data_IF_040759550896
#
_entry.id   IF_040759550896
#
_cell.length_a   1.000
_cell.length_b   1.000
_cell.length_c   1.000
_cell.angle_alpha   90.00
_cell.angle_beta   90.00
_cell.angle_gamma   90.00
#
_symmetry.space_group_name_H-M   'P 1'
#
loop_
_entity.id
_entity.type
_entity.pdbx_description
1 polymer ?
2 non-polymer ?
3 water ?
#
# COMPACT_ATOMS: atom_id res chain seq x y z
N UNK A 1 7.98 15.52 1.49
CA UNK A 1 7.60 16.90 1.76
C UNK A 1 7.90 17.42 3.19
N UNK A 2 8.37 16.51 4.08
CA UNK A 2 8.87 16.74 5.45
C UNK A 2 10.18 15.93 5.51
N UNK A 3 11.07 16.19 6.48
CA UNK A 3 12.34 15.45 6.54
C UNK A 3 12.14 13.95 6.77
N UNK A 4 11.12 13.58 7.58
CA UNK A 4 10.76 12.19 7.92
C UNK A 4 10.41 11.39 6.66
N UNK A 5 9.50 11.93 5.81
CA UNK A 5 9.13 11.28 4.55
C UNK A 5 10.25 11.34 3.52
N UNK A 6 11.02 12.46 3.45
CA UNK A 6 12.16 12.58 2.53
C UNK A 6 13.34 11.62 2.94
N UNK A 7 13.51 11.35 4.24
CA UNK A 7 14.52 10.40 4.68
C UNK A 7 14.06 8.99 4.25
N UNK A 8 12.74 8.71 4.35
CA UNK A 8 12.13 7.43 3.98
C UNK A 8 12.22 7.13 2.49
N UNK A 9 12.00 8.15 1.64
CA UNK A 9 12.08 8.05 0.19
C UNK A 9 13.50 7.74 -0.19
N UNK A 10 14.45 8.49 0.40
CA UNK A 10 15.88 8.31 0.18
C UNK A 10 16.27 6.84 0.40
N UNK A 11 15.88 6.28 1.57
CA UNK A 11 16.14 4.89 1.99
C UNK A 11 15.59 3.86 1.05
N UNK A 12 14.33 4.04 0.60
CA UNK A 12 13.63 3.14 -0.33
C UNK A 12 14.31 3.17 -1.70
N UNK A 13 14.54 4.38 -2.23
CA UNK A 13 15.17 4.59 -3.53
C UNK A 13 16.52 3.98 -3.62
N UNK A 14 17.34 4.07 -2.54
CA UNK A 14 18.67 3.45 -2.56
C UNK A 14 18.61 1.92 -2.37
N UNK A 15 17.75 1.45 -1.44
CA UNK A 15 17.61 0.02 -1.19
C UNK A 15 17.18 -0.69 -2.49
N UNK A 16 16.17 -0.16 -3.17
CA UNK A 16 15.69 -0.74 -4.41
C UNK A 16 16.49 -0.37 -5.66
N UNK A 17 17.18 0.79 -5.68
CA UNK A 17 17.87 1.19 -6.90
C UNK A 17 19.30 1.73 -6.81
N UNK A 18 19.80 2.01 -5.61
CA UNK A 18 21.16 2.48 -5.43
C UNK A 18 21.42 3.96 -5.59
N UNK A 19 22.70 4.34 -5.40
CA UNK A 19 23.29 5.67 -5.41
C UNK A 19 22.70 6.77 -6.32
N UNK A 20 22.87 6.64 -7.65
CA UNK A 20 22.44 7.67 -8.60
C UNK A 20 20.92 7.88 -8.67
N UNK A 21 20.16 6.76 -8.67
CA UNK A 21 18.68 6.78 -8.70
C UNK A 21 18.15 7.48 -7.43
N UNK A 22 18.74 7.17 -6.26
CA UNK A 22 18.41 7.82 -4.99
C UNK A 22 18.74 9.34 -5.13
N UNK A 23 19.96 9.68 -5.65
CA UNK A 23 20.42 11.05 -5.86
C UNK A 23 19.47 11.89 -6.75
N UNK A 24 19.09 11.34 -7.92
CA UNK A 24 18.20 11.99 -8.89
C UNK A 24 16.75 12.03 -8.37
N UNK A 25 16.32 10.92 -7.74
CA UNK A 25 14.98 10.78 -7.21
C UNK A 25 14.67 11.79 -6.12
N UNK A 26 15.51 11.81 -5.06
CA UNK A 26 15.43 12.73 -3.91
C UNK A 26 15.46 14.19 -4.40
N UNK A 27 16.31 14.48 -5.42
CA UNK A 27 16.44 15.78 -6.04
C UNK A 27 15.09 16.26 -6.60
N UNK A 28 14.49 15.48 -7.52
CA UNK A 28 13.20 15.83 -8.12
C UNK A 28 12.10 15.90 -7.09
N UNK A 29 12.30 15.26 -5.91
CA UNK A 29 11.31 15.27 -4.81
C UNK A 29 11.43 16.64 -4.12
N UNK A 30 12.67 16.97 -3.71
CA UNK A 30 13.09 18.22 -3.06
C UNK A 30 12.93 19.46 -3.96
N UNK A 31 13.57 19.45 -5.15
CA UNK A 31 13.59 20.60 -6.07
C UNK A 31 12.46 20.71 -7.11
N UNK A 32 11.58 19.71 -7.18
CA UNK A 32 10.45 19.69 -8.10
C UNK A 32 10.72 19.39 -9.57
N UNK A 33 9.65 19.56 -10.39
CA UNK A 33 9.63 19.30 -11.84
C UNK A 33 10.66 20.14 -12.60
N UNK A 34 11.59 19.48 -13.35
CA UNK A 34 12.64 20.17 -14.12
C UNK A 34 13.24 19.36 -15.30
N UNK A 35 13.84 20.01 -16.35
CA UNK A 35 14.46 19.26 -17.45
C UNK A 35 15.82 18.64 -17.09
N UNK A 36 16.21 17.63 -17.88
CA UNK A 36 17.43 16.83 -17.72
C UNK A 36 18.72 17.61 -17.45
N UNK A 37 19.02 18.64 -18.28
CA UNK A 37 20.24 19.45 -18.12
C UNK A 37 20.37 20.03 -16.71
N UNK A 38 19.27 20.61 -16.17
CA UNK A 38 19.20 21.17 -14.82
C UNK A 38 19.49 20.09 -13.77
N UNK A 39 18.81 18.90 -13.89
CA UNK A 39 19.01 17.75 -12.99
C UNK A 39 20.49 17.42 -12.99
N UNK A 40 21.10 17.27 -14.19
CA UNK A 40 22.52 16.97 -14.36
C UNK A 40 23.44 17.99 -13.69
N UNK A 41 23.18 19.30 -13.91
CA UNK A 41 23.92 20.43 -13.36
C UNK A 41 23.74 20.57 -11.84
N UNK A 42 22.47 20.76 -11.38
CA UNK A 42 22.11 20.93 -9.97
C UNK A 42 22.59 19.77 -9.08
N UNK A 43 22.74 18.56 -9.64
CA UNK A 43 23.18 17.38 -8.90
C UNK A 43 24.66 17.06 -9.10
N UNK A 44 25.28 17.73 -10.08
CA UNK A 44 26.67 17.53 -10.45
C UNK A 44 26.89 16.11 -10.90
N UNK A 45 25.96 15.63 -11.76
CA UNK A 45 25.89 14.28 -12.30
C UNK A 45 26.05 14.35 -13.80
N UNK A 46 26.73 13.34 -14.40
CA UNK A 46 26.94 13.28 -15.85
C UNK A 46 25.60 13.07 -16.57
N UNK A 47 25.37 13.82 -17.66
CA UNK A 47 24.14 13.80 -18.44
C UNK A 47 23.63 12.40 -18.81
N UNK A 48 24.49 11.38 -18.85
CA UNK A 48 24.06 10.03 -19.17
C UNK A 48 23.61 9.25 -17.95
N UNK A 49 24.23 9.53 -16.78
CA UNK A 49 23.86 8.92 -15.48
C UNK A 49 22.45 9.39 -15.11
N UNK A 50 22.13 10.68 -15.40
CA UNK A 50 20.82 11.28 -15.18
C UNK A 50 19.82 10.58 -16.10
N UNK A 51 20.14 10.48 -17.41
CA UNK A 51 19.34 9.80 -18.45
C UNK A 51 18.92 8.37 -18.03
N UNK A 52 19.88 7.57 -17.48
CA UNK A 52 19.73 6.19 -17.04
C UNK A 52 18.88 6.11 -15.80
N UNK A 53 19.24 6.92 -14.76
CA UNK A 53 18.52 7.03 -13.49
C UNK A 53 17.05 7.36 -13.72
N UNK A 54 16.78 8.30 -14.64
CA UNK A 54 15.40 8.67 -14.99
C UNK A 54 14.66 7.53 -15.72
N UNK A 55 15.38 6.67 -16.43
CA UNK A 55 14.80 5.55 -17.18
C UNK A 55 14.28 4.50 -16.19
N UNK A 56 15.09 4.17 -15.16
CA UNK A 56 14.81 3.24 -14.06
C UNK A 56 13.58 3.77 -13.30
N UNK A 57 13.59 5.05 -12.94
CA UNK A 57 12.51 5.73 -12.21
C UNK A 57 11.19 5.79 -13.01
N UNK A 58 11.28 6.02 -14.35
CA UNK A 58 10.11 6.05 -15.23
C UNK A 58 9.57 4.64 -15.33
N UNK A 59 10.47 3.67 -15.58
CA UNK A 59 10.14 2.23 -15.66
C UNK A 59 9.38 1.79 -14.43
N UNK A 60 9.78 2.27 -13.24
CA UNK A 60 9.16 1.87 -11.99
C UNK A 60 8.01 2.72 -11.53
N UNK A 61 7.45 3.56 -12.43
CA UNK A 61 6.28 4.42 -12.20
C UNK A 61 6.47 5.46 -11.09
N UNK A 62 7.74 5.72 -10.72
CA UNK A 62 8.17 6.64 -9.66
C UNK A 62 8.41 8.08 -10.13
N UNK A 63 8.70 8.25 -11.43
CA UNK A 63 8.94 9.54 -12.08
C UNK A 63 8.02 9.63 -13.29
N UNK A 64 7.30 10.75 -13.40
CA UNK A 64 6.46 11.05 -14.56
C UNK A 64 7.19 12.16 -15.35
N UNK A 65 6.83 12.35 -16.61
CA UNK A 65 7.44 13.38 -17.45
C UNK A 65 6.38 14.09 -18.25
N UNK A 66 6.68 15.31 -18.73
CA UNK A 66 5.73 16.13 -19.48
C UNK A 66 6.47 17.09 -20.38
N UNK A 67 5.90 17.35 -21.56
CA UNK A 67 6.48 18.31 -22.50
C UNK A 67 5.83 19.67 -22.21
N UNK A 68 6.69 20.67 -21.89
CA UNK A 68 6.28 22.04 -21.59
C UNK A 68 6.91 22.97 -22.62
N UNK A 69 6.35 24.21 -22.77
CA UNK A 69 6.81 25.25 -23.69
C UNK A 69 7.00 24.69 -25.12
N UNK A 70 8.26 24.39 -25.52
CA UNK A 70 8.57 23.79 -26.83
C UNK A 70 9.63 22.69 -26.75
N UNK A 71 9.18 21.46 -27.00
CA UNK A 71 10.01 20.25 -27.03
C UNK A 71 10.86 19.98 -25.81
N UNK A 72 10.64 20.75 -24.72
CA UNK A 72 11.37 20.63 -23.46
C UNK A 72 10.63 19.77 -22.43
N UNK A 73 11.16 18.54 -22.22
CA UNK A 73 10.61 17.59 -21.27
C UNK A 73 11.09 17.86 -19.87
N UNK A 74 10.13 17.98 -18.95
CA UNK A 74 10.38 18.16 -17.53
C UNK A 74 9.98 16.90 -16.79
N UNK A 75 10.87 16.40 -15.94
CA UNK A 75 10.69 15.21 -15.11
C UNK A 75 10.18 15.61 -13.73
N UNK A 76 9.32 14.76 -13.14
CA UNK A 76 8.71 15.00 -11.83
C UNK A 76 8.57 13.71 -11.06
N UNK A 77 8.89 13.75 -9.76
CA UNK A 77 8.75 12.61 -8.87
C UNK A 77 7.80 12.96 -7.73
N UNK A 78 6.90 12.02 -7.34
CA UNK A 78 5.99 12.22 -6.21
C UNK A 78 6.47 11.42 -5.02
N UNK A 79 6.79 12.12 -3.93
CA UNK A 79 7.27 11.57 -2.66
C UNK A 79 6.38 10.39 -2.19
N UNK A 80 5.04 10.57 -2.28
CA UNK A 80 4.01 9.60 -1.88
C UNK A 80 4.12 8.27 -2.62
N UNK A 81 4.24 8.33 -3.97
CA UNK A 81 4.35 7.17 -4.85
C UNK A 81 5.57 6.32 -4.52
N UNK A 82 6.65 6.96 -3.99
CA UNK A 82 7.86 6.28 -3.56
C UNK A 82 7.59 5.58 -2.24
N UNK A 83 6.78 6.20 -1.35
CA UNK A 83 6.43 5.60 -0.07
C UNK A 83 5.46 4.43 -0.28
N UNK A 84 4.80 4.35 -1.46
CA UNK A 84 3.85 3.27 -1.77
C UNK A 84 4.55 1.94 -1.99
N UNK A 85 5.89 1.97 -2.22
CA UNK A 85 6.75 0.79 -2.38
C UNK A 85 6.65 -0.10 -1.14
N UNK A 86 6.41 0.51 0.04
CA UNK A 86 6.18 -0.15 1.34
C UNK A 86 4.83 -0.90 1.36
N UNK A 87 3.85 -0.48 0.52
CA UNK A 87 2.50 -1.08 0.49
C UNK A 87 2.39 -2.25 -0.48
N UNK A 88 3.41 -2.43 -1.34
CA UNK A 88 3.47 -3.48 -2.36
C UNK A 88 3.06 -4.84 -1.79
N UNK A 89 3.65 -5.35 -0.66
CA UNK A 89 3.15 -6.61 -0.09
C UNK A 89 1.62 -6.70 0.08
N UNK A 90 0.96 -5.60 0.54
CA UNK A 90 -0.51 -5.56 0.71
C UNK A 90 -1.27 -5.62 -0.62
N UNK A 91 -0.81 -4.84 -1.64
CA UNK A 91 -1.42 -4.80 -2.97
C UNK A 91 -1.44 -6.21 -3.55
N UNK A 92 -0.25 -6.88 -3.53
CA UNK A 92 -0.04 -8.24 -4.01
C UNK A 92 -0.97 -9.22 -3.28
N UNK A 93 -1.02 -9.15 -1.93
CA UNK A 93 -1.87 -10.03 -1.12
C UNK A 93 -3.35 -9.81 -1.42
N UNK A 94 -3.81 -8.54 -1.40
CA UNK A 94 -5.19 -8.14 -1.73
C UNK A 94 -5.59 -8.78 -3.07
N UNK A 95 -4.70 -8.71 -4.08
CA UNK A 95 -4.96 -9.30 -5.39
C UNK A 95 -5.23 -10.80 -5.23
N UNK A 96 -4.29 -11.57 -4.61
CA UNK A 96 -4.45 -13.01 -4.31
C UNK A 96 -5.79 -13.28 -3.62
N UNK A 97 -6.18 -12.42 -2.68
CA UNK A 97 -7.45 -12.49 -1.96
C UNK A 97 -8.65 -12.51 -2.92
N UNK A 98 -8.64 -11.63 -3.94
CA UNK A 98 -9.72 -11.46 -4.92
C UNK A 98 -9.62 -12.37 -6.14
N UNK A 99 -8.43 -12.48 -6.74
CA UNK A 99 -8.13 -13.31 -7.92
C UNK A 99 -7.17 -14.43 -7.48
N UNK A 100 -6.79 -15.39 -8.31
CA UNK A 100 -5.96 -16.52 -7.81
C UNK A 100 -4.50 -16.12 -7.58
N UNK A 101 -3.57 -17.01 -7.93
CA UNK A 101 -2.14 -16.77 -7.93
C UNK A 101 -1.90 -16.00 -9.24
N UNK A 102 -2.85 -16.14 -10.21
CA UNK A 102 -2.88 -15.43 -11.49
C UNK A 102 -2.94 -13.93 -11.22
N UNK A 103 -3.89 -13.50 -10.39
CA UNK A 103 -4.05 -12.10 -10.01
C UNK A 103 -2.85 -11.60 -9.21
N UNK A 104 -2.42 -12.41 -8.24
CA UNK A 104 -1.27 -12.20 -7.36
C UNK A 104 0.01 -11.94 -8.17
N UNK A 105 0.32 -12.82 -9.15
CA UNK A 105 1.50 -12.71 -10.02
C UNK A 105 1.46 -11.57 -11.03
N UNK A 106 0.25 -11.23 -11.55
CA UNK A 106 0.07 -10.14 -12.50
C UNK A 106 0.50 -8.82 -11.80
N UNK A 107 -0.11 -8.52 -10.64
CA UNK A 107 0.18 -7.33 -9.86
C UNK A 107 1.61 -7.35 -9.34
N UNK A 108 2.09 -8.50 -8.85
CA UNK A 108 3.50 -8.62 -8.41
C UNK A 108 4.45 -8.24 -9.56
N UNK A 109 4.21 -8.77 -10.78
CA UNK A 109 5.00 -8.49 -11.97
C UNK A 109 4.99 -7.00 -12.32
N UNK A 110 3.79 -6.40 -12.43
CA UNK A 110 3.60 -4.98 -12.72
C UNK A 110 4.22 -4.10 -11.65
N UNK A 111 4.06 -4.43 -10.36
CA UNK A 111 4.62 -3.61 -9.29
C UNK A 111 6.14 -3.69 -9.22
N UNK A 112 6.67 -4.92 -9.19
CA UNK A 112 8.12 -5.15 -9.08
C UNK A 112 8.93 -4.94 -10.36
N UNK A 113 8.34 -5.17 -11.56
CA UNK A 113 9.08 -4.98 -12.81
C UNK A 113 8.83 -3.66 -13.44
N UNK A 114 7.69 -3.08 -13.14
CA UNK A 114 7.34 -1.76 -13.64
C UNK A 114 6.39 -1.78 -14.80
N UNK A 115 6.72 -1.01 -15.82
CA UNK A 115 5.89 -0.89 -17.02
C UNK A 115 6.07 -2.13 -17.89
N UNK A 116 4.95 -2.83 -18.13
CA UNK A 116 4.90 -4.03 -18.98
C UNK A 116 3.66 -3.98 -19.86
N UNK A 117 3.71 -4.59 -21.04
CA UNK A 117 2.58 -4.69 -21.96
C UNK A 117 1.69 -5.84 -21.46
N UNK A 118 0.40 -5.87 -21.81
CA UNK A 118 -0.46 -7.01 -21.43
C UNK A 118 0.16 -8.36 -21.83
N UNK A 119 0.81 -8.40 -22.99
CA UNK A 119 1.51 -9.55 -23.58
C UNK A 119 2.66 -10.04 -22.68
N UNK A 120 3.56 -9.11 -22.27
CA UNK A 120 4.72 -9.40 -21.42
C UNK A 120 4.32 -9.96 -20.06
N UNK A 121 3.18 -9.46 -19.50
CA UNK A 121 2.64 -9.85 -18.19
C UNK A 121 2.09 -11.26 -18.30
N UNK A 122 1.19 -11.50 -19.29
CA UNK A 122 0.57 -12.80 -19.58
C UNK A 122 1.63 -13.89 -19.81
N UNK A 123 2.69 -13.57 -20.58
CA UNK A 123 3.79 -14.50 -20.85
C UNK A 123 4.55 -14.79 -19.55
N UNK A 124 5.02 -13.74 -18.83
CA UNK A 124 5.78 -13.81 -17.59
C UNK A 124 5.07 -14.57 -16.47
N UNK A 125 3.73 -14.39 -16.38
CA UNK A 125 2.92 -15.03 -15.34
C UNK A 125 2.68 -16.51 -15.69
N UNK A 126 2.20 -16.81 -16.93
CA UNK A 126 1.94 -18.19 -17.39
C UNK A 126 3.16 -19.07 -17.15
N UNK A 127 4.36 -18.66 -17.63
CA UNK A 127 5.63 -19.37 -17.42
C UNK A 127 5.88 -19.64 -15.93
N UNK A 128 5.70 -18.59 -15.08
CA UNK A 128 5.88 -18.66 -13.63
C UNK A 128 4.93 -19.65 -12.96
N UNK A 129 3.68 -19.75 -13.44
CA UNK A 129 2.73 -20.70 -12.87
C UNK A 129 2.93 -22.12 -13.43
N UNK A 130 3.56 -22.22 -14.62
CA UNK A 130 3.87 -23.48 -15.31
C UNK A 130 5.01 -24.16 -14.55
N UNK A 131 6.03 -23.39 -14.12
CA UNK A 131 7.17 -23.91 -13.35
C UNK A 131 6.80 -24.43 -11.94
N UNK A 132 5.51 -24.32 -11.55
CA UNK A 132 4.98 -24.82 -10.28
C UNK A 132 3.81 -25.82 -10.48
N UNK A 138 1.05 -27.45 -16.82
CA UNK A 138 1.08 -26.32 -17.76
C UNK A 138 0.02 -25.26 -17.46
N UNK A 139 0.42 -23.97 -17.48
CA UNK A 139 -0.50 -22.88 -17.25
C UNK A 139 -1.05 -22.33 -18.55
N UNK A 140 -2.38 -22.36 -18.66
CA UNK A 140 -3.13 -21.90 -19.81
C UNK A 140 -3.11 -20.37 -19.86
N UNK A 141 -2.32 -19.80 -20.80
CA UNK A 141 -2.12 -18.36 -21.03
C UNK A 141 -3.45 -17.60 -21.15
N UNK A 142 -4.51 -18.27 -21.67
CA UNK A 142 -5.84 -17.68 -21.87
C UNK A 142 -6.51 -17.42 -20.53
N UNK A 143 -6.25 -18.27 -19.52
CA UNK A 143 -6.79 -18.08 -18.17
C UNK A 143 -6.06 -16.88 -17.52
N UNK A 144 -4.73 -16.77 -17.75
CA UNK A 144 -3.88 -15.67 -17.29
C UNK A 144 -4.42 -14.35 -17.87
N UNK A 145 -4.70 -14.35 -19.19
CA UNK A 145 -5.22 -13.20 -19.94
C UNK A 145 -6.62 -12.78 -19.44
N UNK A 146 -7.48 -13.76 -19.12
CA UNK A 146 -8.83 -13.54 -18.59
C UNK A 146 -8.76 -12.87 -17.22
N UNK A 147 -7.82 -13.34 -16.34
CA UNK A 147 -7.59 -12.77 -15.01
C UNK A 147 -7.19 -11.30 -15.16
N UNK A 148 -6.26 -11.00 -16.11
CA UNK A 148 -5.77 -9.68 -16.46
C UNK A 148 -6.95 -8.81 -16.85
N UNK A 149 -7.83 -9.33 -17.72
CA UNK A 149 -8.98 -8.58 -18.16
C UNK A 149 -9.92 -8.25 -16.99
N UNK A 150 -10.14 -9.20 -16.05
CA UNK A 150 -10.98 -8.99 -14.85
C UNK A 150 -10.43 -7.84 -14.00
N UNK A 151 -9.10 -7.85 -13.78
CA UNK A 151 -8.36 -6.83 -13.06
C UNK A 151 -8.51 -5.45 -13.72
N UNK A 152 -8.32 -5.39 -15.05
CA UNK A 152 -8.43 -4.16 -15.83
C UNK A 152 -9.87 -3.61 -15.80
N UNK A 153 -10.87 -4.51 -15.93
CA UNK A 153 -12.30 -4.16 -15.90
C UNK A 153 -12.70 -3.63 -14.53
N UNK A 154 -12.12 -4.21 -13.44
CA UNK A 154 -12.39 -3.77 -12.07
C UNK A 154 -11.46 -2.61 -11.65
N UNK A 155 -10.74 -2.03 -12.62
CA UNK A 155 -9.80 -0.90 -12.47
C UNK A 155 -8.62 -1.12 -11.50
N UNK A 156 -8.35 -2.37 -11.07
CA UNK A 156 -7.22 -2.67 -10.18
C UNK A 156 -5.91 -2.50 -10.92
N UNK A 157 -5.97 -2.65 -12.25
CA UNK A 157 -4.87 -2.54 -13.19
C UNK A 157 -5.30 -1.55 -14.30
N UNK A 158 -4.41 -0.63 -14.68
CA UNK A 158 -4.71 0.36 -15.69
C UNK A 158 -3.54 0.68 -16.62
N UNK A 159 -3.84 1.26 -17.79
CA UNK A 159 -2.83 1.63 -18.80
C UNK A 159 -2.16 2.91 -18.34
N UNK A 160 -0.83 2.99 -18.51
CA UNK A 160 -0.05 4.16 -18.16
C UNK A 160 -0.49 5.38 -18.96
N UNK A 161 -0.47 6.61 -18.35
CA UNK A 161 -0.86 7.81 -19.12
C UNK A 161 0.07 8.06 -20.31
N UNK A 162 -0.50 8.55 -21.41
CA UNK A 162 0.22 8.81 -22.67
C UNK A 162 1.03 10.10 -22.62
N UNK A 228 9.08 8.74 -28.10
CA UNK A 228 8.16 7.91 -27.34
C UNK A 228 8.37 8.06 -25.81
N UNK A 229 7.32 8.41 -25.00
CA UNK A 229 5.90 8.69 -25.27
C UNK A 229 5.01 7.52 -25.78
N UNK A 230 5.34 6.28 -25.37
CA UNK A 230 4.60 5.05 -25.72
C UNK A 230 3.17 5.07 -25.16
N UNK A 231 2.26 5.69 -25.95
CA UNK A 231 0.84 5.96 -25.70
C UNK A 231 -0.12 4.81 -25.25
N UNK A 232 -0.07 4.48 -23.94
CA UNK A 232 -0.93 3.49 -23.30
C UNK A 232 -0.63 2.04 -23.57
N UNK A 233 0.53 1.72 -24.17
CA UNK A 233 0.92 0.33 -24.46
C UNK A 233 1.42 -0.43 -23.21
N UNK A 234 1.64 0.29 -22.11
CA UNK A 234 2.11 -0.29 -20.86
C UNK A 234 1.08 -0.29 -19.75
N UNK A 235 1.24 -1.25 -18.82
CA UNK A 235 0.34 -1.44 -17.69
C UNK A 235 0.92 -1.11 -16.34
N UNK A 236 0.04 -0.57 -15.49
CA UNK A 236 0.33 -0.03 -14.17
C UNK A 236 -0.73 -0.53 -13.20
N UNK A 237 -0.38 -0.81 -11.93
CA UNK A 237 -1.40 -1.18 -10.94
C UNK A 237 -2.07 0.12 -10.50
N UNK A 238 -3.39 0.15 -10.43
CA UNK A 238 -4.07 1.36 -10.00
C UNK A 238 -4.14 1.40 -8.46
N UNK A 239 -3.27 2.23 -7.85
CA UNK A 239 -3.16 2.33 -6.40
C UNK A 239 -4.37 2.95 -5.76
N UNK A 240 -4.98 3.96 -6.43
CA UNK A 240 -6.22 4.60 -5.98
C UNK A 240 -7.31 3.54 -5.82
N UNK A 241 -7.35 2.51 -6.71
CA UNK A 241 -8.34 1.42 -6.62
C UNK A 241 -8.09 0.52 -5.41
N UNK A 242 -6.81 0.13 -5.17
CA UNK A 242 -6.44 -0.69 -4.02
C UNK A 242 -6.79 0.06 -2.72
N UNK A 243 -6.61 1.40 -2.71
CA UNK A 243 -6.89 2.28 -1.58
C UNK A 243 -8.38 2.34 -1.23
N UNK A 244 -9.26 2.62 -2.22
CA UNK A 244 -10.70 2.66 -1.95
C UNK A 244 -11.16 1.28 -1.47
N UNK A 245 -10.51 0.21 -1.98
CA UNK A 245 -10.85 -1.14 -1.55
C UNK A 245 -10.50 -1.28 -0.06
N UNK A 246 -9.28 -0.86 0.33
CA UNK A 246 -8.78 -0.89 1.71
C UNK A 246 -9.65 -0.07 2.66
N UNK A 247 -10.17 1.08 2.17
CA UNK A 247 -11.06 1.97 2.91
C UNK A 247 -12.39 1.25 3.14
N UNK A 248 -13.02 0.74 2.06
CA UNK A 248 -14.29 0.02 2.10
C UNK A 248 -14.19 -1.23 3.00
N UNK A 249 -13.11 -2.04 2.84
CA UNK A 249 -12.78 -3.24 3.63
C UNK A 249 -12.76 -2.91 5.14
N UNK A 250 -12.14 -1.76 5.50
CA UNK A 250 -12.00 -1.28 6.88
C UNK A 250 -13.34 -0.87 7.49
N UNK A 251 -14.19 -0.15 6.72
CA UNK A 251 -15.50 0.31 7.18
C UNK A 251 -16.37 -0.91 7.49
N UNK A 252 -16.45 -1.86 6.55
CA UNK A 252 -17.23 -3.08 6.68
C UNK A 252 -16.78 -3.87 7.92
N UNK A 253 -15.46 -4.16 8.06
CA UNK A 253 -14.90 -4.88 9.21
C UNK A 253 -15.26 -4.19 10.53
N UNK A 254 -15.19 -2.82 10.58
CA UNK A 254 -15.54 -2.03 11.76
C UNK A 254 -17.00 -2.29 12.10
N UNK A 255 -17.89 -2.19 11.08
CA UNK A 255 -19.34 -2.43 11.20
C UNK A 255 -19.61 -3.91 11.58
N UNK A 256 -18.71 -4.84 11.21
CA UNK A 256 -18.92 -6.24 11.58
C UNK A 256 -18.53 -6.54 13.04
N UNK A 257 -17.46 -5.90 13.55
CA UNK A 257 -16.94 -6.11 14.91
C UNK A 257 -17.69 -5.32 16.00
N UNK A 258 -18.50 -4.32 15.59
CA UNK A 258 -19.26 -3.46 16.50
C UNK A 258 -20.78 -3.59 16.29
N UNK A 259 -21.22 -4.33 15.25
CA UNK A 259 -22.64 -4.51 14.96
C UNK A 259 -23.16 -5.92 14.75
N UNK A 260 -23.44 -6.35 13.48
CA UNK A 260 -24.16 -7.61 13.23
C UNK A 260 -23.77 -8.50 12.01
N UNK A 261 -22.83 -8.10 11.14
CA UNK A 261 -22.50 -8.92 9.95
C UNK A 261 -23.55 -8.78 8.85
N UNK A 262 -24.85 -8.82 9.21
CA UNK A 262 -25.93 -8.53 8.25
C UNK A 262 -25.88 -6.99 8.10
N UNK A 263 -25.57 -6.27 9.18
CA UNK A 263 -25.38 -4.82 9.17
C UNK A 263 -24.15 -4.43 8.32
N UNK A 264 -23.06 -5.24 8.39
CA UNK A 264 -21.80 -5.03 7.65
C UNK A 264 -21.94 -5.33 6.17
N UNK A 265 -22.75 -6.35 5.83
CA UNK A 265 -23.04 -6.73 4.45
C UNK A 265 -23.86 -5.61 3.76
N UNK A 266 -24.77 -4.97 4.50
CA UNK A 266 -25.59 -3.87 3.98
C UNK A 266 -24.70 -2.68 3.66
N UNK A 267 -23.72 -2.38 4.53
CA UNK A 267 -22.75 -1.30 4.31
C UNK A 267 -21.87 -1.64 3.11
N UNK A 268 -21.45 -2.93 3.01
CA UNK A 268 -20.63 -3.47 1.91
C UNK A 268 -21.26 -3.23 0.55
N UNK A 269 -22.52 -3.71 0.34
CA UNK A 269 -23.28 -3.53 -0.91
C UNK A 269 -23.44 -2.04 -1.19
N UNK A 270 -23.72 -1.24 -0.13
CA UNK A 270 -23.83 0.22 -0.24
C UNK A 270 -22.53 0.83 -0.73
N UNK A 271 -21.38 0.33 -0.26
CA UNK A 271 -20.06 0.81 -0.69
C UNK A 271 -19.71 0.27 -2.09
N UNK A 272 -20.17 -0.97 -2.41
CA UNK A 272 -20.00 -1.66 -3.69
C UNK A 272 -20.71 -0.90 -4.80
N UNK A 273 -22.01 -0.60 -4.61
CA UNK A 273 -22.82 0.13 -5.58
C UNK A 273 -22.50 1.64 -5.69
N UNK A 274 -21.93 2.23 -4.63
CA UNK A 274 -21.54 3.64 -4.71
C UNK A 274 -20.06 3.84 -5.12
N UNK A 275 -19.47 2.82 -5.82
CA UNK A 275 -18.11 2.85 -6.40
C UNK A 275 -18.13 3.88 -7.56
N UNK A 276 -19.37 4.25 -7.96
CA UNK A 276 -19.75 5.29 -8.92
C UNK A 276 -20.14 6.47 -8.00
N UNK A 277 -19.41 7.60 -8.12
CA UNK A 277 -19.49 8.82 -7.31
C UNK A 277 -18.71 8.64 -5.99
N UNK A 278 -17.40 8.36 -6.16
CA UNK A 278 -16.35 8.12 -5.16
C UNK A 278 -14.99 8.48 -5.83
N UNK A 279 -13.93 8.88 -5.09
CA UNK A 279 -13.80 9.00 -3.63
C UNK A 279 -13.54 10.46 -3.17
N UNK A 280 -13.35 11.39 -4.14
CA UNK A 280 -13.07 12.82 -3.93
C UNK A 280 -14.07 13.52 -3.00
N UNK A 283 -16.30 12.70 1.66
CA UNK A 283 -16.89 12.90 2.99
C UNK A 283 -18.15 12.06 3.23
N UNK A 284 -19.03 11.97 2.21
CA UNK A 284 -20.29 11.24 2.24
C UNK A 284 -20.53 10.48 0.94
N UNK A 285 -21.12 9.29 1.07
CA UNK A 285 -21.47 8.36 0.00
C UNK A 285 -22.54 9.00 -0.90
N UNK A 286 -22.62 8.57 -2.18
CA UNK A 286 -23.65 9.04 -3.11
C UNK A 286 -25.01 8.55 -2.55
N UNK A 287 -25.99 9.46 -2.27
CA UNK A 287 -27.28 9.03 -1.69
C UNK A 287 -27.92 7.83 -2.37
N UNK A 288 -28.18 6.79 -1.57
CA UNK A 288 -28.72 5.51 -2.00
C UNK A 288 -30.11 5.22 -1.46
N UNK A 289 -30.96 4.57 -2.28
CA UNK A 289 -32.34 4.22 -1.92
C UNK A 289 -32.50 2.79 -1.44
N UNK A 290 -33.36 2.61 -0.41
CA UNK A 290 -33.72 1.33 0.22
C UNK A 290 -34.14 0.26 -0.80
N UNK A 291 -34.92 0.67 -1.82
CA UNK A 291 -35.43 -0.17 -2.89
C UNK A 291 -34.31 -0.74 -3.75
N UNK A 292 -33.36 0.13 -4.20
CA UNK A 292 -32.24 -0.32 -5.02
C UNK A 292 -31.20 -1.13 -4.25
N UNK A 293 -30.96 -0.78 -2.94
CA UNK A 293 -30.05 -1.51 -2.04
C UNK A 293 -30.53 -2.97 -1.93
N UNK A 294 -31.87 -3.17 -1.81
CA UNK A 294 -32.47 -4.51 -1.72
C UNK A 294 -32.20 -5.35 -2.97
N UNK A 295 -32.37 -4.73 -4.16
CA UNK A 295 -32.14 -5.41 -5.44
C UNK A 295 -30.67 -5.74 -5.68
N UNK A 296 -29.75 -4.87 -5.20
CA UNK A 296 -28.30 -5.03 -5.36
C UNK A 296 -27.62 -5.99 -4.34
N UNK A 297 -28.38 -6.53 -3.37
CA UNK A 297 -27.84 -7.46 -2.38
C UNK A 297 -27.41 -8.78 -3.05
N UNK A 298 -26.34 -9.47 -2.56
CA UNK A 298 -25.92 -10.72 -3.22
C UNK A 298 -26.93 -11.85 -3.03
N UNK A 299 -26.69 -13.01 -3.69
CA UNK A 299 -27.58 -14.17 -3.59
C UNK A 299 -27.55 -14.74 -2.15
N UNK A 300 -28.55 -14.32 -1.37
CA UNK A 300 -28.73 -14.69 0.03
C UNK A 300 -30.12 -14.35 0.50
N UNK A 301 -30.81 -15.36 1.07
CA UNK A 301 -32.18 -15.34 1.61
C UNK A 301 -32.35 -14.18 2.63
N UNK A 302 -33.13 -13.15 2.26
CA UNK A 302 -33.40 -11.94 3.08
C UNK A 302 -34.64 -11.18 2.58
N UNK A 303 -35.61 -10.89 3.50
CA UNK A 303 -36.83 -10.15 3.18
C UNK A 303 -36.62 -8.63 3.32
N UNK A 304 -37.34 -7.82 2.52
CA UNK A 304 -37.27 -6.36 2.50
C UNK A 304 -37.56 -5.71 3.85
N UNK A 305 -38.41 -6.35 4.66
CA UNK A 305 -38.80 -5.90 6.00
C UNK A 305 -37.60 -6.02 6.95
N UNK A 306 -36.86 -7.15 6.86
CA UNK A 306 -35.65 -7.41 7.66
C UNK A 306 -34.56 -6.37 7.37
N UNK A 307 -34.32 -6.06 6.06
CA UNK A 307 -33.31 -5.09 5.62
C UNK A 307 -33.64 -3.68 6.10
N UNK A 308 -34.93 -3.28 6.01
CA UNK A 308 -35.40 -1.95 6.45
C UNK A 308 -35.19 -1.71 7.94
N UNK A 309 -35.28 -2.79 8.76
CA UNK A 309 -35.00 -2.76 10.20
C UNK A 309 -33.49 -2.45 10.38
N UNK A 310 -32.62 -3.11 9.55
CA UNK A 310 -31.17 -2.98 9.57
C UNK A 310 -30.68 -1.59 9.16
N UNK A 311 -31.31 -0.93 8.14
CA UNK A 311 -30.87 0.44 7.78
C UNK A 311 -31.16 1.39 8.91
N UNK A 312 -32.33 1.21 9.55
CA UNK A 312 -32.82 1.98 10.69
C UNK A 312 -31.88 1.87 11.90
N UNK A 313 -31.33 0.66 12.16
CA UNK A 313 -30.36 0.46 13.25
C UNK A 313 -29.03 1.09 12.86
N UNK A 314 -28.70 1.08 11.55
CA UNK A 314 -27.48 1.70 11.03
C UNK A 314 -27.57 3.22 11.18
N UNK A 315 -28.76 3.81 10.90
CA UNK A 315 -29.07 5.24 11.06
C UNK A 315 -28.82 5.67 12.51
N UNK A 316 -29.61 5.10 13.44
CA UNK A 316 -29.55 5.37 14.87
C UNK A 316 -28.50 4.43 15.51
N UNK A 317 -27.22 4.84 15.43
CA UNK A 317 -26.09 4.07 15.97
C UNK A 317 -24.99 4.98 16.48
N UNK A 318 -24.27 4.54 17.54
CA UNK A 318 -23.17 5.26 18.20
C UNK A 318 -22.00 5.67 17.27
N UNK A 319 -21.31 4.75 16.50
CA UNK A 319 -20.19 5.19 15.63
C UNK A 319 -20.51 6.31 14.63
N UNK A 320 -21.80 6.51 14.28
CA UNK A 320 -22.30 7.54 13.36
C UNK A 320 -21.80 7.39 11.91
N UNK A 321 -21.90 6.16 11.38
CA UNK A 321 -21.51 5.82 10.01
C UNK A 321 -22.69 6.12 9.05
N UNK A 322 -23.87 6.53 9.61
CA UNK A 322 -25.11 6.82 8.88
C UNK A 322 -25.90 8.02 9.45
N UNK A 323 -26.73 8.64 8.57
CA UNK A 323 -27.64 9.76 8.88
C UNK A 323 -28.97 9.68 8.05
N UNK A 324 -28.87 9.18 6.82
CA UNK A 324 -30.01 8.98 5.92
C UNK A 324 -30.43 10.12 5.04
N UNK A 325 -31.30 11.02 5.58
CA UNK A 325 -31.91 12.19 4.93
C UNK A 325 -31.15 12.79 3.73
N UNK A 332 -36.86 4.62 1.40
CA UNK A 332 -36.01 5.47 2.23
C UNK A 332 -34.62 5.70 1.65
N UNK A 333 -34.10 6.93 1.82
CA UNK A 333 -32.78 7.34 1.31
C UNK A 333 -31.72 7.28 2.42
N UNK A 334 -30.64 6.49 2.21
CA UNK A 334 -29.56 6.30 3.19
C UNK A 334 -28.16 6.64 2.63
N UNK A 335 -27.29 7.21 3.49
CA UNK A 335 -25.93 7.65 3.15
C UNK A 335 -24.87 7.16 4.17
N UNK A 336 -23.65 6.84 3.70
CA UNK A 336 -22.53 6.43 4.57
C UNK A 336 -21.62 7.66 4.85
N UNK A 337 -21.47 8.02 6.14
CA UNK A 337 -20.63 9.15 6.56
C UNK A 337 -19.17 8.71 6.51
N UNK A 338 -18.56 8.82 5.32
CA UNK A 338 -17.18 8.38 5.05
C UNK A 338 -16.13 9.07 5.92
N UNK A 339 -16.31 10.39 6.24
CA UNK A 339 -15.35 11.09 7.09
C UNK A 339 -15.43 10.63 8.53
N UNK A 340 -16.66 10.46 9.08
CA UNK A 340 -16.81 9.97 10.46
C UNK A 340 -16.29 8.53 10.57
N UNK A 341 -16.54 7.70 9.52
CA UNK A 341 -16.06 6.32 9.42
C UNK A 341 -14.53 6.30 9.55
N UNK A 342 -13.82 7.20 8.83
CA UNK A 342 -12.35 7.30 8.91
C UNK A 342 -11.89 7.94 10.22
N UNK A 343 -12.66 8.94 10.72
CA UNK A 343 -12.39 9.61 12.00
C UNK A 343 -12.31 8.58 13.13
N UNK A 344 -13.33 7.70 13.25
CA UNK A 344 -13.37 6.64 14.27
C UNK A 344 -12.34 5.52 14.06
N UNK A 345 -11.91 5.29 12.79
CA UNK A 345 -10.88 4.26 12.48
C UNK A 345 -9.53 4.78 12.96
N UNK A 346 -9.27 6.09 12.73
CA UNK A 346 -8.07 6.80 13.11
C UNK A 346 -7.87 6.79 14.63
N UNK A 347 -8.93 7.17 15.39
CA UNK A 347 -8.93 7.22 16.87
C UNK A 347 -8.69 5.86 17.52
N UNK A 348 -9.32 4.80 16.96
CA UNK A 348 -9.15 3.42 17.42
C UNK A 348 -7.70 2.94 17.22
N UNK A 349 -7.02 3.50 16.20
CA UNK A 349 -5.62 3.22 15.89
C UNK A 349 -4.71 3.93 16.92
N UNK A 350 -5.14 5.15 17.36
CA UNK A 350 -4.45 5.96 18.39
C UNK A 350 -4.49 5.24 19.76
N UNK A 351 -5.66 4.66 20.08
CA UNK A 351 -5.90 3.88 21.29
C UNK A 351 -4.96 2.67 21.36
N UNK A 352 -4.72 2.00 20.21
CA UNK A 352 -3.84 0.82 20.08
C UNK A 352 -2.38 1.16 20.42
N UNK A 353 -1.93 2.37 20.04
CA UNK A 353 -0.58 2.88 20.30
C UNK A 353 -0.46 3.17 21.81
N UNK A 354 -1.51 3.76 22.41
CA UNK A 354 -1.62 4.05 23.86
C UNK A 354 -1.50 2.75 24.69
N UNK A 355 -2.21 1.68 24.29
CA UNK A 355 -2.21 0.36 24.94
C UNK A 355 -0.84 -0.34 24.85
N UNK A 356 -0.11 -0.16 23.72
CA UNK A 356 1.20 -0.76 23.47
C UNK A 356 2.34 -0.04 24.20
N UNK A 357 2.27 1.31 24.27
CA UNK A 357 3.30 2.17 24.88
C UNK A 357 3.14 2.39 26.38
N UNK A 358 1.90 2.57 26.85
CA UNK A 358 1.55 2.92 28.24
C UNK A 358 0.87 1.82 29.11
N UNK A 359 0.34 0.78 28.47
CA UNK A 359 -0.31 -0.34 29.15
C UNK A 359 -1.83 -0.27 29.21
N UNK A 360 -2.47 -1.40 29.57
CA UNK A 360 -3.93 -1.57 29.67
C UNK A 360 -4.58 -0.61 30.67
N UNK A 361 -3.89 -0.33 31.79
CA UNK A 361 -4.35 0.59 32.83
C UNK A 361 -4.45 2.02 32.27
N UNK A 362 -3.44 2.42 31.46
CA UNK A 362 -3.33 3.72 30.80
C UNK A 362 -4.17 3.83 29.51
N UNK A 363 -4.51 2.67 28.90
CA UNK A 363 -5.35 2.60 27.71
C UNK A 363 -6.80 2.90 28.09
N UNK A 364 -7.18 2.60 29.36
CA UNK A 364 -8.52 2.84 29.90
C UNK A 364 -8.73 4.33 30.20
N UNK A 365 -7.66 5.02 30.68
CA UNK A 365 -7.65 6.46 31.02
C UNK A 365 -7.82 7.33 29.76
N UNK A 366 -6.99 7.07 28.74
CA UNK A 366 -6.96 7.80 27.46
C UNK A 366 -8.16 7.47 26.54
N UNK A 367 -9.03 6.52 26.96
CA UNK A 367 -10.24 6.10 26.25
C UNK A 367 -11.41 7.04 26.58
N UNK A 368 -11.63 7.33 27.88
CA UNK A 368 -12.70 8.21 28.35
C UNK A 368 -12.47 9.68 28.00
N UNK A 369 -11.18 10.09 27.85
CA UNK A 369 -10.80 11.45 27.46
C UNK A 369 -11.16 11.73 25.97
N UNK A 370 -11.50 10.66 25.21
CA UNK A 370 -11.88 10.69 23.79
C UNK A 370 -13.39 10.78 23.58
N UNK A 371 -14.17 9.87 24.21
CA UNK A 371 -15.62 9.81 24.11
C UNK A 371 -16.25 9.55 25.47
N UNK A 419 -2.78 17.41 31.63
CA UNK A 419 -2.40 16.32 30.74
C UNK A 419 -1.27 15.46 31.33
N UNK A 420 -1.55 14.16 31.56
CA UNK A 420 -0.60 13.19 32.12
C UNK A 420 0.58 13.02 31.15
N UNK A 421 0.29 12.94 29.83
CA UNK A 421 1.28 12.77 28.78
C UNK A 421 0.98 13.59 27.52
N UNK A 422 1.64 14.75 27.42
CA UNK A 422 1.70 15.77 26.35
C UNK A 422 0.52 16.04 25.34
N UNK A 423 -0.52 15.19 25.24
CA UNK A 423 -1.63 15.40 24.27
C UNK A 423 -2.81 16.28 24.78
N UNK A 424 -3.71 16.69 23.87
CA UNK A 424 -4.89 17.55 24.15
C UNK A 424 -6.22 16.76 24.19
N UNK A 425 -7.26 17.30 24.87
CA UNK A 425 -8.59 16.70 25.03
C UNK A 425 -9.39 16.69 23.71
N UNK A 426 -9.59 15.47 23.15
CA UNK A 426 -10.30 15.17 21.88
C UNK A 426 -9.71 15.93 20.65
N UNK A 427 -8.37 15.93 20.51
CA UNK A 427 -7.72 16.57 19.37
C UNK A 427 -7.41 15.50 18.34
N UNK A 428 -8.38 15.28 17.43
CA UNK A 428 -8.38 14.26 16.39
C UNK A 428 -7.26 14.34 15.33
N UNK A 429 -7.24 15.41 14.52
CA UNK A 429 -6.28 15.61 13.43
C UNK A 429 -4.81 15.63 13.87
N UNK A 430 -4.38 16.65 14.65
CA UNK A 430 -3.00 16.82 15.11
C UNK A 430 -2.34 15.58 15.73
N UNK A 431 -3.14 14.72 16.40
CA UNK A 431 -2.67 13.48 17.01
C UNK A 431 -2.32 12.48 15.92
N UNK A 432 -3.26 12.26 14.96
CA UNK A 432 -3.12 11.40 13.81
C UNK A 432 -1.99 11.93 12.90
N UNK A 433 -1.94 13.26 12.70
CA UNK A 433 -0.96 13.98 11.89
C UNK A 433 0.46 13.81 12.41
N UNK A 434 0.62 13.65 13.72
CA UNK A 434 1.93 13.47 14.33
C UNK A 434 2.23 11.98 14.55
N UNK A 435 1.17 11.14 14.64
CA UNK A 435 1.34 9.69 14.75
C UNK A 435 1.86 9.21 13.38
N UNK A 436 1.39 9.85 12.28
CA UNK A 436 1.84 9.59 10.92
C UNK A 436 3.33 9.90 10.84
N UNK A 437 3.75 11.04 11.41
CA UNK A 437 5.15 11.46 11.44
C UNK A 437 6.00 10.42 12.18
N UNK A 438 5.44 9.87 13.26
CA UNK A 438 6.08 8.85 14.08
C UNK A 438 6.17 7.53 13.29
N UNK A 439 5.15 7.24 12.46
CA UNK A 439 5.09 6.06 11.60
C UNK A 439 6.21 6.12 10.52
N UNK A 440 6.36 7.29 9.85
CA UNK A 440 7.41 7.50 8.85
C UNK A 440 8.80 7.34 9.47
N UNK A 441 9.01 7.85 10.71
CA UNK A 441 10.26 7.76 11.46
C UNK A 441 10.58 6.30 11.87
N UNK A 442 9.56 5.54 12.34
CA UNK A 442 9.74 4.14 12.74
C UNK A 442 10.00 3.25 11.55
N UNK A 443 9.28 3.46 10.41
CA UNK A 443 9.54 2.67 9.19
C UNK A 443 10.99 2.91 8.72
N UNK A 444 11.45 4.19 8.75
CA UNK A 444 12.83 4.57 8.43
C UNK A 444 13.82 3.86 9.38
N UNK A 445 13.46 3.72 10.70
CA UNK A 445 14.27 3.02 11.69
C UNK A 445 14.33 1.52 11.42
N UNK A 446 13.20 0.93 11.01
CA UNK A 446 13.13 -0.50 10.69
C UNK A 446 14.05 -0.85 9.52
N UNK A 447 14.04 -0.02 8.44
CA UNK A 447 14.88 -0.18 7.23
C UNK A 447 16.37 -0.12 7.59
N UNK A 448 16.79 0.97 8.28
CA UNK A 448 18.17 1.21 8.75
C UNK A 448 18.70 0.00 9.53
N UNK A 449 17.87 -0.56 10.45
CA UNK A 449 18.24 -1.72 11.26
C UNK A 449 18.40 -2.99 10.43
N UNK A 450 17.57 -3.16 9.37
CA UNK A 450 17.63 -4.32 8.47
C UNK A 450 18.92 -4.28 7.66
N UNK A 451 19.30 -3.06 7.18
CA UNK A 451 20.52 -2.78 6.43
C UNK A 451 21.71 -3.07 7.32
N UNK A 452 21.64 -2.63 8.59
CA UNK A 452 22.67 -2.84 9.61
C UNK A 452 22.88 -4.32 9.89
N UNK A 453 21.79 -5.06 10.17
CA UNK A 453 21.82 -6.49 10.42
C UNK A 453 22.47 -7.20 9.23
N UNK A 454 21.98 -6.92 8.00
CA UNK A 454 22.49 -7.53 6.77
C UNK A 454 23.92 -7.13 6.38
N UNK A 455 24.37 -5.91 6.78
CA UNK A 455 25.74 -5.46 6.49
C UNK A 455 26.73 -6.10 7.46
N UNK A 456 26.35 -6.20 8.76
CA UNK A 456 27.15 -6.81 9.83
C UNK A 456 27.38 -8.32 9.64
N UNK A 457 26.73 -8.91 8.61
CA UNK A 457 26.80 -10.33 8.30
C UNK A 457 27.09 -10.55 6.82
N UNK A 458 27.54 -9.48 6.10
CA UNK A 458 27.88 -9.47 4.66
C UNK A 458 28.67 -10.70 4.21
N UNK A 459 29.75 -11.06 4.95
CA UNK A 459 30.63 -12.20 4.67
C UNK A 459 29.87 -13.54 4.75
N UNK A 460 29.09 -13.73 5.86
CA UNK A 460 28.31 -14.94 6.14
C UNK A 460 27.18 -15.15 5.13
N UNK A 461 26.34 -14.13 4.86
CA UNK A 461 25.30 -14.32 3.86
C UNK A 461 25.84 -14.51 2.45
N UNK A 462 27.08 -14.01 2.19
CA UNK A 462 27.80 -14.21 0.93
C UNK A 462 28.26 -15.67 0.86
N UNK A 463 28.66 -16.25 2.02
CA UNK A 463 29.06 -17.67 2.11
C UNK A 463 27.84 -18.56 1.92
N UNK A 464 26.68 -18.14 2.47
CA UNK A 464 25.38 -18.80 2.35
C UNK A 464 24.94 -18.85 0.88
N UNK A 465 25.10 -17.71 0.16
CA UNK A 465 24.76 -17.55 -1.27
C UNK A 465 25.59 -18.50 -2.15
N UNK A 466 26.92 -18.54 -1.91
CA UNK A 466 27.87 -19.39 -2.63
C UNK A 466 27.61 -20.88 -2.36
N UNK A 467 27.28 -21.25 -1.11
CA UNK A 467 26.97 -22.64 -0.73
C UNK A 467 25.71 -23.12 -1.49
N UNK A 468 24.68 -22.25 -1.55
CA UNK A 468 23.41 -22.49 -2.25
C UNK A 468 23.65 -22.78 -3.74
N UNK A 469 24.57 -22.02 -4.38
CA UNK A 469 24.95 -22.13 -5.79
C UNK A 469 25.50 -23.49 -6.18
N UNK A 470 26.34 -24.11 -5.31
CA UNK A 470 26.96 -25.42 -5.54
C UNK A 470 25.91 -26.54 -5.57
N UNK A 471 24.95 -26.49 -4.62
CA UNK A 471 23.86 -27.47 -4.50
C UNK A 471 22.91 -27.42 -5.72
N UNK A 472 22.65 -26.20 -6.25
CA UNK A 472 21.79 -25.96 -7.42
C UNK A 472 22.31 -26.63 -8.70
N UNK A 473 23.64 -26.64 -8.91
CA UNK A 473 24.31 -27.23 -10.07
C UNK A 473 24.12 -28.75 -10.19
N UNK A 474 23.81 -29.42 -9.07
CA UNK A 474 23.61 -30.88 -9.00
C UNK A 474 22.30 -31.31 -9.68
N UNK A 483 27.28 -36.51 -0.99
CA UNK A 483 27.73 -35.50 -1.95
C UNK A 483 27.31 -34.11 -1.45
N UNK A 484 25.98 -33.89 -1.38
CA UNK A 484 25.31 -32.64 -0.99
C UNK A 484 25.57 -32.25 0.48
N UNK A 485 25.73 -33.27 1.36
CA UNK A 485 25.96 -33.10 2.80
C UNK A 485 27.26 -32.37 3.11
N UNK A 486 28.37 -32.75 2.44
CA UNK A 486 29.68 -32.12 2.63
C UNK A 486 29.75 -30.67 2.15
N UNK A 487 28.87 -30.31 1.17
CA UNK A 487 28.74 -28.95 0.67
C UNK A 487 27.95 -28.12 1.70
N UNK A 488 26.93 -28.73 2.35
CA UNK A 488 26.11 -28.08 3.38
C UNK A 488 26.95 -27.78 4.64
N UNK A 489 27.89 -28.69 4.98
CA UNK A 489 28.83 -28.62 6.12
C UNK A 489 29.71 -27.37 6.11
N UNK A 490 29.86 -26.70 4.93
CA UNK A 490 30.63 -25.47 4.74
C UNK A 490 30.19 -24.38 5.72
N UNK A 491 28.89 -24.35 6.01
CA UNK A 491 28.25 -23.46 6.98
C UNK A 491 28.29 -24.24 8.30
N UNK A 492 29.03 -23.72 9.30
CA UNK A 492 29.13 -24.38 10.60
C UNK A 492 27.81 -24.20 11.38
N UNK A 493 27.61 -24.98 12.45
CA UNK A 493 26.41 -24.87 13.29
C UNK A 493 26.23 -23.45 13.90
N UNK A 494 27.28 -22.76 14.45
CA UNK A 494 27.07 -21.39 14.96
C UNK A 494 26.74 -20.41 13.83
N UNK A 495 27.31 -20.66 12.64
CA UNK A 495 27.08 -19.87 11.43
C UNK A 495 25.63 -20.06 10.96
N UNK A 496 25.09 -21.29 11.08
CA UNK A 496 23.70 -21.59 10.71
C UNK A 496 22.74 -21.04 11.76
N UNK A 497 23.19 -20.97 13.03
CA UNK A 497 22.43 -20.42 14.14
C UNK A 497 22.27 -18.89 13.93
N UNK A 498 23.30 -18.24 13.33
CA UNK A 498 23.36 -16.81 13.01
C UNK A 498 22.53 -16.46 11.76
N UNK A 499 22.62 -17.32 10.71
CA UNK A 499 21.86 -17.16 9.47
C UNK A 499 20.36 -17.26 9.75
N UNK A 500 19.97 -18.20 10.65
CA UNK A 500 18.57 -18.40 11.04
C UNK A 500 18.09 -17.27 11.94
N UNK A 501 18.94 -16.78 12.85
CA UNK A 501 18.61 -15.63 13.71
C UNK A 501 18.36 -14.39 12.84
N UNK A 502 19.21 -14.18 11.81
CA UNK A 502 19.09 -13.04 10.88
C UNK A 502 17.81 -13.16 10.08
N UNK A 503 17.49 -14.36 9.52
CA UNK A 503 16.25 -14.62 8.76
C UNK A 503 15.00 -14.33 9.63
N UNK A 504 15.02 -14.76 10.91
CA UNK A 504 13.97 -14.55 11.89
C UNK A 504 13.81 -13.05 12.17
N UNK A 505 14.93 -12.35 12.42
CA UNK A 505 14.97 -10.91 12.69
C UNK A 505 14.51 -10.08 11.48
N UNK A 506 14.92 -10.47 10.26
CA UNK A 506 14.58 -9.76 9.02
C UNK A 506 13.09 -9.89 8.80
N UNK A 507 12.55 -11.14 8.88
CA UNK A 507 11.11 -11.42 8.76
C UNK A 507 10.29 -10.66 9.82
N UNK A 508 10.87 -10.48 11.03
CA UNK A 508 10.25 -9.70 12.10
C UNK A 508 10.15 -8.20 11.73
N UNK A 509 11.25 -7.61 11.16
CA UNK A 509 11.31 -6.20 10.76
C UNK A 509 10.41 -5.97 9.55
N UNK A 510 10.37 -6.95 8.62
CA UNK A 510 9.52 -6.96 7.41
C UNK A 510 8.05 -6.81 7.87
N UNK A 511 7.58 -7.75 8.73
CA UNK A 511 6.25 -7.80 9.31
C UNK A 511 5.83 -6.50 10.02
N UNK A 512 6.75 -5.86 10.76
CA UNK A 512 6.49 -4.58 11.45
C UNK A 512 6.24 -3.49 10.41
N UNK A 513 7.09 -3.44 9.36
CA UNK A 513 7.04 -2.49 8.25
C UNK A 513 5.65 -2.47 7.57
N UNK A 514 5.07 -3.68 7.31
CA UNK A 514 3.74 -3.90 6.72
C UNK A 514 2.67 -3.38 7.70
N UNK A 515 2.79 -3.78 8.98
CA UNK A 515 1.89 -3.44 10.10
C UNK A 515 1.88 -1.91 10.37
N UNK A 516 3.05 -1.22 10.26
CA UNK A 516 3.15 0.24 10.48
C UNK A 516 2.49 0.97 9.30
N UNK A 517 2.65 0.42 8.05
CA UNK A 517 2.07 0.99 6.84
C UNK A 517 0.52 0.86 6.86
N UNK A 518 -0.01 -0.16 7.57
CA UNK A 518 -1.45 -0.38 7.74
C UNK A 518 -2.03 0.78 8.56
N UNK A 519 -1.22 1.30 9.51
CA UNK A 519 -1.54 2.45 10.35
C UNK A 519 -1.44 3.69 9.46
N UNK A 520 -0.31 3.81 8.72
CA UNK A 520 -0.03 4.91 7.77
C UNK A 520 -1.21 5.09 6.81
N UNK A 521 -1.70 3.98 6.22
CA UNK A 521 -2.83 4.07 5.30
C UNK A 521 -4.00 4.76 5.97
N UNK A 522 -4.42 4.27 7.16
CA UNK A 522 -5.55 4.79 7.94
C UNK A 522 -5.38 6.27 8.33
N UNK A 523 -4.20 6.65 8.85
CA UNK A 523 -3.93 8.05 9.21
C UNK A 523 -4.00 8.94 7.97
N UNK A 524 -3.27 8.57 6.88
CA UNK A 524 -3.24 9.26 5.59
C UNK A 524 -4.63 9.43 4.99
N UNK A 525 -5.42 8.34 4.89
CA UNK A 525 -6.78 8.36 4.36
C UNK A 525 -7.60 9.38 5.15
N UNK A 526 -7.65 9.22 6.50
CA UNK A 526 -8.38 10.12 7.40
C UNK A 526 -7.93 11.57 7.20
N UNK A 527 -6.61 11.83 7.22
CA UNK A 527 -6.03 13.16 7.03
C UNK A 527 -6.33 13.71 5.63
N UNK A 528 -6.37 12.84 4.61
CA UNK A 528 -6.70 13.24 3.23
C UNK A 528 -8.17 13.65 3.12
N UNK A 529 -9.06 12.95 3.86
CA UNK A 529 -10.49 13.21 3.92
C UNK A 529 -10.77 14.53 4.66
N UNK A 530 -9.86 14.93 5.58
CA UNK A 530 -9.94 16.17 6.37
C UNK A 530 -9.31 17.37 5.59
N UNK A 531 -9.42 17.35 4.24
CA UNK A 531 -8.91 18.39 3.33
C UNK A 531 -10.06 18.88 2.42
N UNK A 532 -11.32 18.77 2.92
CA UNK A 532 -12.56 19.16 2.24
C UNK A 532 -12.65 20.66 1.89
X LIG B 1 11.45 -3.37 -7.04
X LIG B 1 12.00 -3.20 -5.56
X LIG B 1 10.11 -2.52 -7.29
X LIG B 1 12.68 -3.09 -8.01
X LIG C 1 11.88 -2.40 1.71
X LIG C 1 11.40 -3.85 2.12
X LIG C 1 10.66 -1.63 1.02
X LIG C 1 12.44 -1.67 2.98
X LIG C 1 13.06 -2.51 0.67
X LIG D 1 -3.57 7.11 0.80
X LIG D 1 -5.05 6.48 0.91
X LIG D 1 -3.16 7.52 -0.71
X LIG D 1 -3.70 8.48 1.55
X LIG D 1 -2.49 6.18 1.51
#
# INVERSE_FOLDING_TARGET
>A
MTQAEIKLCSLLLQEHFGEIVEKIGVHLIRTGSQPLRVIAHDTGTSLDQVKKALCVLVQHNLVSYQVHKRGVVEYEAQCSRVLRMLRYPRYIYTTKTLYSDTGELIVEELLLNGKLTMSAVVKKVADRLTETMEDGKTMDYAEVSNTFVRLADTHFVQRCPSVPTTENSDPGPPPPAPTLVINEKDMYLVPKLSLIGKGKRRRSSDEDAAGEPKAKRPKYTTDNKEPIPDDGIYWQANLDRFHQHFRDQAIVSAVANRMDQTSSEIVRTMLRMSEITTSSSAPFTQPLSSNEIFRSLPVGYNISKQVLDQYLTLLADDPLEFVGKSGDSGGGMYVINLHKALASLATATLESVVQERFGSRCARIFRLVLQKKHIEQKQVEDFAMIPAKEAKDMLYKMLSENFMSLQEIPKTPDHAPSRTFYLYTVNILSAARMLLHRCYKSIANLIERRQFETKENKRLLEKSQRVEAIIASMQATGAEEAQLQEIEEMITAPERQQLETLKRNVNKLDASEIQVDETIFLLESYIECTMKRQ
>B hetero
1 PO4 P O1 O2 O3
>C hetero
1 PO4 P O1 O2 O3 O4
>D hetero
1 PO4 P O1 O2 O3 O4
#
